data_IF_987991636303
#
_entry.id   IF_987991636303
#
_cell.length_a   1.000
_cell.length_b   1.000
_cell.length_c   1.000
_cell.angle_alpha   90.00
_cell.angle_beta   90.00
_cell.angle_gamma   90.00
#
_symmetry.space_group_name_H-M   'P 1'
#
loop_
_entity.id
_entity.type
_entity.pdbx_description
1 polymer ?
#
# COMPACT_ATOMS: atom_id res chain seq x y z
N UNK A 1 -14.52 9.58 7.92
CA UNK A 1 -13.13 9.78 8.15
C UNK A 1 -12.51 9.14 7.10
N UNK A 2 -11.63 8.85 6.77
CA UNK A 2 -10.50 8.21 6.20
C UNK A 2 -9.68 7.26 6.79
N UNK A 3 -10.33 6.10 7.26
CA UNK A 3 -10.29 4.60 8.47
C UNK A 3 -9.79 3.85 7.48
N UNK A 4 -8.17 3.27 7.67
CA UNK A 4 -7.50 1.90 7.09
C UNK A 4 -7.17 1.37 8.54
N UNK A 5 -7.39 -0.33 8.20
CA UNK A 5 -6.92 -1.03 8.64
C UNK A 5 -5.64 -1.89 8.33
N UNK A 6 -4.44 -2.45 9.25
CA UNK A 6 -3.56 -2.88 8.95
C UNK A 6 -3.87 -4.84 8.77
N UNK A 7 -3.92 -5.09 7.68
CA UNK A 7 -4.15 -6.49 6.92
C UNK A 7 -2.41 -7.23 7.68
N UNK A 8 -1.29 -6.68 7.91
CA UNK A 8 -0.02 -7.19 7.67
C UNK A 8 0.87 -7.18 6.36
N UNK A 9 2.19 -8.08 7.10
CA UNK A 9 3.23 -7.65 6.32
C UNK A 9 3.12 -9.34 5.20
N UNK A 10 3.15 -8.84 3.62
CA UNK A 10 3.05 -9.12 2.28
C UNK A 10 4.21 -9.71 1.69
N UNK A 11 4.36 -10.50 1.12
CA UNK A 11 5.84 -11.06 0.03
C UNK A 11 5.21 -9.89 -0.95
N UNK A 12 6.41 -9.51 -1.84
CA UNK A 12 6.53 -9.13 -3.09
C UNK A 12 7.18 -9.33 -4.06
N UNK A 13 6.97 -9.76 -5.23
CA UNK A 13 8.36 -9.96 -6.28
C UNK A 13 8.64 -8.72 -7.27
N UNK A 14 8.81 -9.15 -8.33
CA UNK A 14 9.29 -8.56 -9.89
C UNK A 14 7.53 -8.51 -10.40
N UNK A 15 7.09 -9.97 -10.28
CA UNK A 15 5.60 -9.79 -10.68
C UNK A 15 5.08 -9.50 -9.62
N UNK A 16 4.55 -8.15 -9.71
CA UNK A 16 3.67 -7.29 -8.59
C UNK A 16 2.52 -7.95 -8.21
N UNK A 17 2.75 -8.39 -6.76
CA UNK A 17 1.24 -8.43 -6.55
C UNK A 17 0.35 -7.55 -6.15
N UNK A 18 0.33 -6.22 -6.22
CA UNK A 18 -0.75 -5.17 -6.25
C UNK A 18 0.09 -3.99 -7.27
N UNK A 19 -0.63 -3.79 -7.85
CA UNK A 19 -0.24 -2.56 -9.20
C UNK A 19 -0.18 -1.55 -8.49
N UNK A 20 1.40 -0.98 -8.91
CA UNK A 20 1.50 0.69 -8.23
C UNK A 20 1.11 1.17 -8.51
N UNK A 21 0.20 2.52 -7.66
CA UNK A 21 -0.43 3.62 -7.64
C UNK A 21 0.64 4.66 -8.24
N UNK A 22 1.95 5.09 -7.51
CA UNK A 22 2.65 6.48 -7.25
C UNK A 22 2.74 6.45 -9.61
N UNK A 23 2.85 8.08 -9.80
CA UNK A 23 2.40 8.72 -10.45
C UNK A 23 0.84 8.97 -11.07
N UNK A 24 0.13 7.97 -10.50
CA UNK A 24 -1.41 8.07 -10.76
C UNK A 24 -2.23 8.82 -9.90
N UNK A 25 -1.85 9.39 -8.81
CA UNK A 25 -2.72 10.37 -8.00
C UNK A 25 -1.72 11.68 -7.59
N UNK A 26 -2.14 12.57 -7.51
CA UNK A 26 -1.49 14.24 -7.43
C UNK A 26 -0.88 14.00 -5.86
N UNK A 27 -1.47 13.20 -5.18
CA UNK A 27 -1.54 13.14 -3.57
C UNK A 27 0.07 12.78 -3.41
N UNK A 28 0.53 11.67 -4.40
CA UNK A 28 1.60 10.80 -4.20
C UNK A 28 3.01 11.72 -4.52
N UNK A 29 3.07 12.96 -4.02
CA UNK A 29 4.69 13.75 -4.17
C UNK A 29 5.80 13.63 -4.19
N UNK A 30 6.04 13.76 -4.87
CA UNK A 30 8.15 13.88 -4.48
C UNK A 30 8.61 12.22 -4.71
N UNK A 31 9.39 12.08 -4.17
CA UNK A 31 10.16 10.53 -3.80
C UNK A 31 9.15 9.63 -2.97
N UNK A 32 8.94 8.54 -3.36
CA UNK A 32 8.27 7.34 -2.35
C UNK A 32 9.21 7.57 -1.20
N UNK A 33 10.60 7.79 -1.31
CA UNK A 33 11.48 7.29 -0.05
C UNK A 33 11.69 8.87 1.11
N UNK A 34 11.63 9.83 0.50
CA UNK A 34 11.30 11.10 1.71
C UNK A 34 10.10 11.58 1.69
N UNK A 35 8.94 10.97 1.26
CA UNK A 35 7.45 11.03 1.22
C UNK A 35 7.14 11.48 2.93
N UNK A 36 6.71 12.47 3.16
CA UNK A 36 6.21 12.53 4.39
C UNK A 36 4.67 11.63 4.07
N UNK A 37 4.11 11.02 5.40
CA UNK A 37 3.06 10.58 5.60
C UNK A 37 2.71 9.78 4.53
N UNK A 38 3.50 8.62 3.82
CA UNK A 38 3.41 7.67 2.90
C UNK A 38 2.14 6.94 3.38
N UNK A 39 1.86 6.35 4.10
CA UNK A 39 0.46 5.35 4.60
C UNK A 39 -0.69 5.95 4.21
N UNK A 40 -0.97 7.31 5.16
CA UNK A 40 -1.91 8.39 4.49
C UNK A 40 -2.32 8.47 3.43
N UNK A 41 -1.42 9.18 2.50
CA UNK A 41 -1.40 9.90 1.50
C UNK A 41 -1.87 8.43 0.31
N UNK A 42 -1.06 6.76 0.29
CA UNK A 42 -1.25 5.83 -0.38
C UNK A 42 -3.30 5.52 -0.37
N UNK A 43 -3.43 5.63 1.11
CA UNK A 43 -4.35 5.62 1.79
C UNK A 43 -5.62 6.05 0.69
N UNK A 44 -5.35 7.64 0.88
CA UNK A 44 -6.27 8.55 0.32
C UNK A 44 -6.05 8.73 -0.97
N UNK A 45 -5.11 8.28 -1.96
CA UNK A 45 -4.90 7.83 -3.36
C UNK A 45 -5.91 6.52 -3.69
N UNK A 46 -5.62 5.65 -2.81
CA UNK A 46 -6.85 4.37 -3.29
C UNK A 46 -8.39 4.49 -2.95
N UNK A 47 -8.44 5.46 -1.90
CA UNK A 47 -9.94 5.65 -1.69
C UNK A 47 -9.92 6.79 -3.13
N UNK A 48 -9.30 7.48 -3.79
CA UNK A 48 -9.53 8.47 -4.91
C UNK A 48 -9.87 7.30 -5.85
N UNK A 49 -8.98 6.52 -5.65
CA UNK A 49 -9.57 5.58 -7.19
C UNK A 49 -10.59 4.22 -7.09
N UNK A 50 -11.13 4.58 -5.68
CA UNK A 50 -11.83 3.47 -5.97
C UNK A 50 -11.50 1.94 -5.13
N UNK A 51 -10.32 1.90 -4.67
CA UNK A 51 -10.34 0.79 -4.31
C UNK A 51 -10.24 0.48 -2.73
N UNK A 52 -10.47 -0.87 -1.71
CA UNK A 52 -10.77 -1.26 -0.84
C UNK A 52 -9.66 -1.47 -0.02
N UNK A 53 -8.31 -1.71 -0.68
CA UNK A 53 -7.31 -1.89 -0.46
C UNK A 53 -5.97 -1.21 -0.89
N UNK A 54 -4.73 -1.11 0.02
CA UNK A 54 -3.59 -0.36 -0.44
C UNK A 54 -2.41 -1.15 0.56
N UNK A 55 -1.30 -0.97 -0.13
CA UNK A 55 0.05 -1.42 0.06
C UNK A 55 1.10 -0.39 -0.15
N UNK A 56 1.88 -0.49 1.05
CA UNK A 56 3.21 0.58 1.47
C UNK A 56 4.42 -0.47 1.13
N UNK A 57 4.96 -0.11 0.40
CA UNK A 57 6.64 -0.73 0.27
C UNK A 57 7.88 -0.17 0.05
N UNK A 58 8.82 -0.37 1.30
CA UNK A 58 10.02 0.38 0.87
C UNK A 58 10.09 1.37 1.22
N UNK A 59 9.15 1.96 2.12
CA UNK A 59 9.67 3.26 3.07
C UNK A 59 8.29 4.43 2.50
N UNK A 60 7.70 3.70 1.66
CA UNK A 60 6.96 4.78 1.21
C UNK A 60 5.65 4.26 -0.32
N UNK A 61 6.43 3.48 -1.11
CA UNK A 61 6.10 3.09 -2.31
C UNK A 61 4.76 2.65 -2.24
N UNK A 62 3.60 3.62 -3.04
CA UNK A 62 2.47 3.01 -2.88
C UNK A 62 1.84 2.35 -3.91
N UNK A 63 0.91 1.11 -3.84
CA UNK A 63 0.54 0.44 -4.65
C UNK A 63 -0.87 0.05 -4.28
N UNK A 64 -1.75 0.05 -5.27
CA UNK A 64 -3.13 -0.21 -5.20
C UNK A 64 -3.95 -0.45 -6.24
N UNK A 65 -5.22 -1.46 -6.05
CA UNK A 65 -5.84 -2.14 -6.93
C UNK A 65 -6.86 -2.52 -6.80
N UNK A 66 -7.85 -2.90 -8.23
CA UNK A 66 -9.57 -3.07 -7.60
C UNK A 66 -9.18 -4.66 -7.04
N UNK A 67 -8.30 -5.46 -7.68
CA UNK A 67 -7.76 -6.90 -7.60
C UNK A 67 -6.95 -7.07 -6.32
N UNK A 68 -6.81 -6.14 -5.35
CA UNK A 68 -5.70 -6.38 -4.81
C UNK A 68 -6.25 -7.09 -3.39
N UNK A 69 -7.58 -7.45 -2.92
CA UNK A 69 -8.06 -8.07 -2.01
C UNK A 69 -8.05 -9.54 -2.57
N UNK A 70 -7.61 -10.21 -3.91
CA UNK A 70 -7.40 -11.14 -4.30
C UNK A 70 -6.31 -11.66 -4.63
N UNK A 71 -5.05 -10.81 -4.65
CA UNK A 71 -3.31 -11.04 -4.58
C UNK A 71 -2.67 -10.15 -3.71
N UNK A 72 -2.85 -9.74 -2.70
CA UNK A 72 -1.87 -9.30 -2.06
C UNK A 72 -0.86 -10.44 -1.13
N UNK A 73 -1.80 -11.09 -0.78
CA UNK A 73 -1.54 -12.65 -0.06
C UNK A 73 -0.79 -13.38 -1.10
N UNK A 74 -0.08 -13.44 -2.85
CA UNK A 74 -0.11 -14.48 -3.54
C UNK A 74 1.08 -14.86 -3.46
N UNK A 75 2.44 -14.07 -2.90
CA UNK A 75 3.37 -15.09 -2.45
C UNK A 75 3.77 -15.61 -1.24
N UNK A 76 2.14 -15.32 0.16
CA UNK A 76 2.21 -15.59 1.46
C UNK A 76 2.99 -14.23 2.18
N UNK A 77 2.79 -14.47 3.59
CA UNK A 77 3.29 -13.55 4.44
C UNK A 77 5.14 -13.33 4.25
N UNK A 78 4.97 -12.20 4.95
CA UNK A 78 6.96 -11.68 4.85
C UNK A 78 6.63 -11.34 6.17
N UNK A 79 8.03 -11.54 6.71
CA UNK A 79 8.63 -10.74 8.44
C UNK A 79 9.89 -9.45 7.92
N UNK A 80 9.64 -9.06 6.59
CA UNK A 80 10.48 -8.25 6.34
C UNK A 80 10.51 -6.69 6.29
N UNK A 81 8.81 -6.36 6.38
CA UNK A 81 8.46 -5.35 7.07
C UNK A 81 8.72 -4.90 8.07
N UNK A 82 8.82 -3.24 7.95
CA UNK A 82 9.52 -2.46 9.25
C UNK A 82 8.20 -2.60 9.89
N UNK A 83 8.66 -1.94 11.61
CA UNK A 83 7.88 -1.93 12.28
C UNK A 83 6.99 -0.77 12.24
N UNK A 84 6.92 0.57 11.16
CA UNK A 84 6.79 2.06 11.23
C UNK A 84 5.78 1.74 10.40
N UNK A 85 5.39 0.26 9.40
CA UNK A 85 4.11 0.27 8.71
C UNK A 85 4.58 0.30 7.53
N UNK A 86 5.37 1.09 6.80
CA UNK A 86 5.82 1.47 5.32
C UNK A 86 6.82 0.31 4.62
N UNK A 87 5.91 -0.99 5.19
CA UNK A 87 6.52 -1.79 4.41
C UNK A 87 7.90 -1.53 4.37
N UNK A 88 8.57 -2.92 3.52
CA UNK A 88 9.88 -3.36 3.94
C UNK A 88 10.66 -3.79 2.58
N UNK A 89 11.77 -3.99 2.29
CA UNK A 89 12.79 -4.57 0.96
C UNK A 89 12.06 -5.61 0.26
N UNK A 90 11.29 -5.55 -0.70
CA UNK A 90 9.85 -6.72 -1.18
C UNK A 90 8.94 -7.31 -0.75
N UNK A 91 8.67 -5.94 0.53
CA UNK A 91 7.30 -6.75 1.28
C UNK A 91 6.50 -5.77 1.64
N UNK A 92 5.24 -5.71 1.28
CA UNK A 92 4.17 -5.36 1.66
C UNK A 92 3.81 -4.91 2.56
N UNK A 93 3.53 -4.09 3.30
CA UNK A 93 2.87 -3.53 4.64
C UNK A 93 1.01 -3.28 3.64
N UNK A 94 -0.09 -4.18 3.75
CA UNK A 94 -0.79 -4.23 3.02
C UNK A 94 -2.27 -3.47 4.79
N UNK A 95 -2.82 -2.71 3.49
CA UNK A 95 -3.71 -1.70 4.52
C UNK A 95 -5.49 -2.18 3.68
N UNK A 96 -6.65 -2.67 4.80
CA UNK A 96 -7.54 -2.55 3.92
C UNK A 96 -8.60 -1.01 4.83
N UNK A 97 -9.21 -0.57 3.76
CA UNK A 97 -9.80 1.02 3.55
C UNK A 97 -11.43 0.59 3.67
N UNK A 98 -11.95 1.33 4.75
CA UNK A 98 -12.64 1.68 5.08
C UNK A 98 -13.35 2.74 4.55
N UNK A 99 -13.80 2.78 3.91
CA UNK A 99 -15.15 4.40 3.54
C UNK A 99 -16.22 4.26 4.58
N UNK A 100 -16.05 5.18 5.73
CA UNK A 100 -16.86 5.65 6.54
C UNK A 100 -18.23 6.92 6.34
N UNK A 101 -19.02 6.31 6.02
CA UNK A 101 -19.83 7.53 5.99
C UNK A 101 -20.58 8.43 6.59
#
# INVERSE_FOLDING_TARGET
MTSYDDVGCYKDTSSRAIQPLEGKDSILDGAYSSRANPIAKCAVAAMRAGYSMFAVQHGGWCAASAIAPQTYAKYGKSSACNADGEGGPWANEVYSVACTV
#
